data_IF_222781842238
#
_entry.id   IF_222781842238
#
_cell.length_a   1.000
_cell.length_b   1.000
_cell.length_c   1.000
_cell.angle_alpha   90.00
_cell.angle_beta   90.00
_cell.angle_gamma   90.00
#
_symmetry.space_group_name_H-M   'P 1'
#
loop_
_entity.id
_entity.type
_entity.pdbx_description
1 polymer ?
#
# COMPACT_ATOMS: atom_id res chain seq x y z
N UNK A 1 34.68 40.04 41.16
CA UNK A 1 34.09 39.10 42.34
C UNK A 1 32.44 39.44 42.47
N UNK A 2 31.44 38.74 42.14
CA UNK A 2 31.45 37.39 42.06
C UNK A 2 29.94 37.46 41.26
N UNK A 3 29.67 36.99 39.73
CA UNK A 3 28.88 36.96 38.98
C UNK A 3 28.64 35.59 38.44
N UNK A 4 28.16 34.42 38.89
CA UNK A 4 27.79 33.24 38.48
C UNK A 4 27.33 32.14 39.81
N UNK A 5 26.01 31.99 39.18
CA UNK A 5 25.44 30.80 39.07
C UNK A 5 23.59 30.73 38.55
N UNK A 6 23.34 31.40 37.57
CA UNK A 6 22.02 30.93 37.19
C UNK A 6 22.43 30.00 35.73
N UNK A 7 22.77 28.54 35.48
CA UNK A 7 23.14 27.85 34.42
C UNK A 7 23.32 26.48 34.58
N UNK A 8 22.54 25.60 35.34
CA UNK A 8 22.79 24.51 36.17
C UNK A 8 21.38 23.71 35.69
N UNK A 9 20.22 24.48 35.53
CA UNK A 9 18.70 23.81 35.44
C UNK A 9 18.07 23.55 34.00
N UNK A 10 19.05 24.14 33.04
CA UNK A 10 18.19 23.45 32.03
C UNK A 10 18.74 22.43 31.04
N UNK A 11 19.50 22.16 31.33
CA UNK A 11 20.14 20.82 30.73
C UNK A 11 19.85 19.66 31.01
N UNK A 12 18.77 19.35 32.22
CA UNK A 12 18.76 18.19 33.03
C UNK A 12 17.46 17.92 31.97
N UNK A 13 16.66 18.72 31.27
CA UNK A 13 15.32 18.06 30.43
C UNK A 13 15.38 17.42 29.32
N UNK A 14 16.50 17.54 28.31
CA UNK A 14 16.38 16.67 27.20
C UNK A 14 17.44 15.26 27.16
N UNK A 15 17.96 15.03 28.00
CA UNK A 15 18.66 13.76 28.88
C UNK A 15 17.86 12.46 29.23
N UNK A 16 15.85 13.07 29.50
CA UNK A 16 15.38 11.91 29.87
C UNK A 16 14.11 10.80 28.94
N UNK A 17 14.44 11.65 27.47
CA UNK A 17 13.59 10.51 26.66
C UNK A 17 14.34 9.62 25.86
N UNK A 18 15.51 9.91 26.58
CA UNK A 18 16.56 8.44 25.68
C UNK A 18 16.52 7.32 26.16
N UNK A 19 15.72 6.55 26.95
CA UNK A 19 15.41 5.51 26.97
C UNK A 19 14.39 4.75 25.75
N UNK A 20 15.65 3.98 24.98
CA UNK A 20 15.01 4.22 23.41
C UNK A 20 14.19 2.35 24.08
N UNK A 21 12.39 3.11 23.68
CA UNK A 21 11.35 2.03 23.84
C UNK A 21 11.78 1.33 22.94
N UNK A 22 12.30 0.32 23.25
CA UNK A 22 12.50 -1.32 21.84
C UNK A 22 10.93 -1.43 22.21
N UNK A 23 9.92 -0.80 21.15
CA UNK A 23 9.05 -1.55 20.55
C UNK A 23 9.42 -2.84 20.65
N UNK A 24 9.11 -4.29 20.76
CA UNK A 24 8.80 -5.16 20.55
C UNK A 24 7.77 -5.78 19.25
N UNK A 25 8.56 -5.91 18.35
CA UNK A 25 7.70 -6.23 17.20
C UNK A 25 7.51 -7.69 16.67
N UNK A 26 5.95 -8.04 16.77
CA UNK A 26 5.48 -9.76 16.29
C UNK A 26 6.35 -9.39 14.79
N UNK A 27 7.36 -10.43 15.03
CA UNK A 27 7.83 -10.90 13.59
C UNK A 27 7.01 -11.44 12.37
N UNK A 28 5.85 -11.79 13.02
CA UNK A 28 4.51 -12.98 12.14
C UNK A 28 4.05 -11.76 11.45
N UNK A 29 3.70 -10.20 11.68
CA UNK A 29 3.37 -8.82 10.90
C UNK A 29 3.86 -7.44 10.34
N UNK A 30 5.80 -7.87 10.41
CA UNK A 30 6.10 -7.45 10.02
C UNK A 30 6.48 -7.45 8.28
N UNK A 31 6.35 -6.25 7.71
CA UNK A 31 6.48 -6.42 6.40
C UNK A 31 7.44 -5.62 5.50
N UNK A 32 7.95 -5.81 4.60
CA UNK A 32 8.71 -4.65 3.26
C UNK A 32 7.46 -3.86 3.01
N UNK A 33 7.97 -2.71 2.39
CA UNK A 33 6.91 -1.31 1.97
C UNK A 33 6.29 -2.09 0.22
N UNK A 34 4.90 -1.99 0.07
CA UNK A 34 4.50 -2.42 -0.98
C UNK A 34 5.24 -1.89 -2.15
N UNK A 35 5.55 -3.02 -3.01
CA UNK A 35 6.26 -2.36 -4.23
C UNK A 35 7.52 -3.26 -5.04
N UNK A 36 7.49 -4.51 -4.26
CA UNK A 36 9.17 -4.97 -4.65
C UNK A 36 10.03 -4.32 -4.76
N UNK A 37 10.37 -4.28 -6.21
CA UNK A 37 11.65 -3.34 -6.39
C UNK A 37 11.11 -2.03 -7.36
N UNK A 38 9.84 -2.11 -7.49
CA UNK A 38 8.92 -0.67 -8.29
C UNK A 38 7.97 -0.38 -7.43
N UNK A 39 8.10 0.41 -6.30
CA UNK A 39 7.23 0.79 -5.05
C UNK A 39 6.06 1.45 -6.17
N UNK A 40 6.65 2.35 -6.90
CA UNK A 40 5.29 3.37 -7.62
C UNK A 40 4.21 2.51 -8.81
N UNK A 41 5.11 1.38 -8.91
CA UNK A 41 3.92 0.70 -9.83
C UNK A 41 2.91 -0.68 -9.51
N UNK A 42 3.44 -1.24 -8.43
CA UNK A 42 2.89 -2.43 -7.28
C UNK A 42 2.60 -1.74 -5.68
N UNK A 43 2.90 -0.84 -5.64
CA UNK A 43 2.19 -0.08 -4.35
C UNK A 43 0.41 -0.88 -3.80
N UNK A 44 -0.11 -1.40 -4.57
CA UNK A 44 -1.48 -2.09 -3.92
C UNK A 44 -0.77 -3.81 -3.82
N UNK A 45 0.13 -4.00 -4.07
CA UNK A 45 0.60 -5.25 -3.89
C UNK A 45 1.05 -5.47 -2.21
N UNK A 46 0.89 -6.36 -1.31
CA UNK A 46 0.96 -6.13 -0.04
C UNK A 46 1.65 -7.77 0.27
N UNK A 47 3.08 -7.71 0.91
CA UNK A 47 3.72 -8.62 1.26
C UNK A 47 2.74 -9.34 2.62
N UNK A 48 2.70 -10.74 2.21
CA UNK A 48 2.37 -11.84 3.22
C UNK A 48 3.58 -12.25 4.32
N UNK A 49 4.73 -12.97 2.76
CA UNK A 49 5.91 -13.32 3.01
C UNK A 49 6.98 -12.55 1.93
N UNK A 50 8.33 -12.86 2.13
CA UNK A 50 9.29 -11.98 1.33
C UNK A 50 9.20 -13.17 -0.25
N UNK A 51 8.25 -14.11 -0.65
CA UNK A 51 7.77 -15.39 -1.58
C UNK A 51 6.24 -14.69 -2.16
N UNK A 52 5.59 -14.65 -0.88
CA UNK A 52 4.00 -14.30 -0.95
C UNK A 52 3.40 -13.10 -1.06
N UNK A 53 3.25 -12.41 -2.10
CA UNK A 53 2.47 -11.12 -2.23
C UNK A 53 0.85 -10.94 -2.96
N UNK A 54 0.13 -10.60 -1.54
CA UNK A 54 -1.52 -10.49 -2.04
C UNK A 54 -1.74 -9.63 -2.93
N UNK A 55 -3.16 -9.51 -3.92
CA UNK A 55 -3.83 -8.49 -4.32
C UNK A 55 -5.42 -8.48 -4.36
N UNK A 56 -5.81 -7.74 -5.05
CA UNK A 56 -7.10 -7.95 -6.07
C UNK A 56 -6.91 -8.14 -8.03
N UNK A 57 -8.26 -8.08 -8.03
CA UNK A 57 -8.18 -8.88 -9.72
C UNK A 57 -7.20 -7.63 -10.27
N UNK A 58 -6.56 -8.52 -10.77
CA UNK A 58 -5.00 -7.63 -11.58
C UNK A 58 -5.78 -7.25 -12.83
N UNK A 59 -5.89 -6.07 -13.47
CA UNK A 59 -5.82 -5.51 -15.06
C UNK A 59 -4.59 -5.87 -15.64
N UNK A 60 -4.50 -5.42 -16.85
CA UNK A 60 -3.32 -5.98 -17.75
C UNK A 60 -1.78 -4.96 -17.80
N UNK A 61 -2.36 -4.02 -17.26
CA UNK A 61 -1.19 -2.96 -17.11
C UNK A 61 -0.60 -3.04 -15.54
N UNK A 62 -1.36 -3.60 -15.00
CA UNK A 62 -1.12 -4.29 -12.85
C UNK A 62 -0.25 -5.61 -13.12
N UNK A 63 -0.66 -6.75 -14.46
CA UNK A 63 0.26 -7.71 -14.67
C UNK A 63 1.67 -7.42 -15.35
N UNK A 64 1.18 -6.40 -16.09
CA UNK A 64 2.91 -5.66 -16.60
C UNK A 64 3.70 -5.28 -15.57
N UNK A 65 2.77 -4.52 -14.79
CA UNK A 65 4.27 -3.75 -13.63
C UNK A 65 3.97 -4.81 -12.45
N UNK A 66 3.67 -5.84 -12.38
CA UNK A 66 4.32 -6.82 -11.60
C UNK A 66 5.89 -7.95 -12.15
N UNK A 67 5.50 -8.14 -13.39
CA UNK A 67 7.31 -8.22 -13.84
C UNK A 67 7.68 -7.35 -13.72
N UNK A 68 7.98 -5.95 -14.09
CA UNK A 68 8.96 -4.82 -13.73
C UNK A 68 9.16 -4.68 -12.45
N UNK A 69 8.09 -5.11 -11.59
CA UNK A 69 8.16 -4.96 -10.24
C UNK A 69 9.64 -6.42 -9.53
N UNK A 70 9.86 -7.07 -10.52
CA UNK A 70 10.11 -8.32 -10.14
C UNK A 70 9.97 -9.83 -9.89
N UNK A 71 8.39 -9.59 -10.04
CA UNK A 71 7.66 -11.01 -9.98
C UNK A 71 8.01 -12.01 -11.06
N UNK A 72 7.91 -13.12 -10.58
CA UNK A 72 8.17 -14.05 -11.45
C UNK A 72 6.94 -15.12 -12.07
N UNK A 73 5.98 -15.10 -11.16
CA UNK A 73 4.28 -15.69 -11.71
C UNK A 73 3.72 -15.17 -10.78
N UNK A 74 2.20 -15.11 -11.35
CA UNK A 74 0.81 -14.99 -10.86
C UNK A 74 0.54 -15.92 -10.55
N UNK A 75 -0.28 -16.31 -9.49
CA UNK A 75 -1.44 -17.10 -9.46
C UNK A 75 -2.61 -16.45 -8.95
N UNK A 76 -3.98 -16.49 -9.78
CA UNK A 76 -5.02 -16.23 -9.55
C UNK A 76 -5.79 -17.35 -8.86
N UNK A 77 -6.84 -17.32 -7.85
CA UNK A 77 -7.25 -17.98 -7.22
C UNK A 77 -8.45 -18.73 -7.49
N UNK A 78 -8.97 -18.30 -8.43
CA UNK A 78 -10.34 -18.12 -9.14
C UNK A 78 -9.83 -18.16 -10.97
N UNK A 79 -10.61 -19.53 -11.92
CA UNK A 79 -11.30 -19.02 -13.00
C UNK A 79 -12.13 -17.89 -13.56
N UNK A 80 -11.67 -16.68 -14.26
CA UNK A 80 -12.75 -16.46 -14.89
C UNK A 80 -12.54 -16.50 -15.99
N UNK A 81 -14.28 -16.93 -16.59
CA UNK A 81 -14.21 -17.67 -17.89
C UNK A 81 -14.42 -16.11 -18.91
N UNK A 82 -14.80 -16.75 -20.17
CA UNK A 82 -14.63 -15.67 -21.41
C UNK A 82 -16.10 -14.82 -20.93
N UNK A 83 -16.30 -14.92 -20.50
CA UNK A 83 -17.41 -14.12 -20.21
C UNK A 83 -17.66 -13.04 -18.88
N UNK A 84 -16.51 -13.47 -18.02
CA UNK A 84 -16.25 -13.34 -16.54
C UNK A 84 -15.36 -11.79 -16.59
N UNK A 85 -14.92 -11.14 -18.14
CA UNK A 85 -14.46 -9.94 -18.07
C UNK A 85 -15.08 -9.12 -17.20
N UNK A 86 -14.45 -8.23 -16.09
CA UNK A 86 -14.88 -7.53 -14.98
C UNK A 86 -14.69 -6.02 -15.49
N UNK A 87 -15.03 -4.99 -14.51
CA UNK A 87 -14.81 -3.47 -14.27
C UNK A 87 -13.98 -3.41 -13.49
N UNK A 88 -13.25 -2.51 -12.62
CA UNK A 88 -13.02 -1.96 -11.67
C UNK A 88 -12.11 -0.40 -12.16
N UNK A 89 -13.28 0.72 -12.13
CA UNK A 89 -13.62 1.99 -11.92
C UNK A 89 -13.38 2.64 -13.38
N UNK A 90 -13.29 1.53 -14.46
CA UNK A 90 -13.45 1.83 -15.76
C UNK A 90 -12.42 1.26 -16.47
N UNK A 91 -11.25 0.41 -16.06
CA UNK A 91 -10.68 -0.80 -16.58
C UNK A 91 -11.00 -1.65 -16.04
N UNK A 92 -10.52 -2.38 -17.43
CA UNK A 92 -11.17 -3.86 -17.59
C UNK A 92 -10.25 -4.73 -16.92
N UNK A 93 -11.09 -5.33 -16.38
CA UNK A 93 -10.33 -6.43 -15.90
C UNK A 93 -10.45 -7.90 -16.89
N UNK A 94 -8.87 -8.60 -17.14
CA UNK A 94 -9.00 -9.33 -18.26
C UNK A 94 -9.44 -10.80 -17.60
N UNK A 95 -10.33 -11.78 -18.73
CA UNK A 95 -10.67 -12.77 -18.29
C UNK A 95 -9.12 -13.51 -18.10
N UNK A 96 -9.28 -15.08 -17.59
CA UNK A 96 -7.86 -15.99 -17.44
C UNK A 96 -7.18 -16.13 -18.65
N UNK A 97 -8.00 -16.44 -19.89
CA UNK A 97 -7.19 -16.39 -21.08
C UNK A 97 -6.24 -15.38 -21.34
N UNK A 98 -6.90 -14.12 -21.08
CA UNK A 98 -6.05 -13.00 -21.38
C UNK A 98 -5.03 -12.32 -20.52
N UNK A 99 -5.25 -12.81 -18.82
CA UNK A 99 -4.61 -12.88 -18.10
C UNK A 99 -3.15 -13.46 -17.91
N UNK A 100 -3.13 -14.82 -18.73
CA UNK A 100 -2.16 -15.71 -19.37
C UNK A 100 -1.87 -14.83 -20.53
N UNK A 101 -2.32 -14.72 -21.28
CA UNK A 101 -1.74 -14.05 -21.86
C UNK A 101 -0.69 -13.12 -22.14
N UNK A 102 -1.34 -12.10 -21.71
CA UNK A 102 -0.47 -11.04 -21.02
C UNK A 102 0.71 -11.24 -19.75
N UNK A 103 0.57 -12.06 -18.93
CA UNK A 103 1.30 -12.73 -18.28
C UNK A 103 2.72 -13.42 -19.10
N UNK A 104 2.06 -14.02 -19.82
CA UNK A 104 3.18 -14.70 -20.75
C UNK A 104 4.10 -14.03 -21.98
N UNK A 105 3.41 -12.42 -22.67
CA UNK A 105 4.13 -11.60 -23.00
C UNK A 105 4.59 -11.21 -22.24
N UNK A 106 4.72 -11.03 -20.83
CA UNK A 106 5.29 -10.20 -19.89
C UNK A 106 6.48 -11.05 -19.13
N UNK A 107 7.03 -12.78 -19.56
CA UNK A 107 7.57 -13.16 -19.07
C UNK A 107 7.41 -13.56 -17.67
N UNK A 108 5.79 -13.96 -17.11
CA UNK A 108 5.69 -14.29 -16.16
C UNK A 108 4.80 -15.59 -16.18
N UNK A 109 5.18 -16.62 -15.07
CA UNK A 109 4.01 -18.04 -15.38
C UNK A 109 2.87 -17.16 -14.67
N UNK A 110 1.88 -17.80 -15.39
CA UNK A 110 0.03 -17.86 -14.49
C UNK A 110 -0.35 -19.31 -14.49
N UNK A 111 -1.68 -19.42 -13.40
CA UNK A 111 -1.79 -20.77 -13.42
C UNK A 111 -2.85 -19.50 -12.59
N UNK A 112 -4.12 -20.42 -13.14
CA UNK A 112 -5.58 -20.26 -12.37
C UNK A 112 -6.10 -21.47 -11.48
N UNK A 113 -6.24 -21.24 -10.41
CA UNK A 113 -6.48 -23.12 -9.05
C UNK A 113 -7.58 -23.51 -9.31
N UNK A 114 -8.79 -22.91 -9.12
CA UNK A 114 -10.08 -23.05 -8.77
C UNK A 114 -10.96 -21.90 -10.10
N UNK A 115 -12.45 -23.51 -10.54
CA UNK A 115 -13.64 -22.96 -10.95
C UNK A 115 -14.23 -21.93 -10.11
N UNK A 116 -14.69 -20.85 -10.64
CA UNK A 116 -16.01 -20.13 -10.33
C UNK A 116 -17.18 -20.37 -8.86
N UNK A 117 -17.09 -21.64 -9.06
CA UNK A 117 -17.99 -22.62 -8.30
C UNK A 117 -17.77 -23.41 -7.30
N UNK A 118 -15.60 -23.75 -6.67
CA UNK A 118 -15.31 -23.88 -6.51
C UNK A 118 -15.73 -23.42 -5.02
N UNK A 119 -15.65 -24.39 -3.83
CA UNK A 119 -15.96 -23.52 -2.26
C UNK A 119 -13.73 -23.55 -1.71
N UNK A 120 -13.59 -22.01 -1.76
CA UNK A 120 -12.57 -21.74 -1.48
C UNK A 120 -12.30 -21.60 0.11
N UNK A 121 -12.82 -21.87 1.18
CA UNK A 121 -12.73 -22.45 2.18
C UNK A 121 -12.36 -23.45 2.68
N UNK A 122 -12.38 -24.57 1.78
CA UNK A 122 -12.42 -26.03 1.72
C UNK A 122 -10.84 -26.43 2.04
N UNK A 123 -11.02 -27.66 2.50
CA UNK A 123 -9.43 -28.28 2.67
C UNK A 123 -8.64 -28.92 1.58
N UNK A 124 -9.89 -29.06 0.66
CA UNK A 124 -9.48 -29.54 -1.20
C UNK A 124 -8.88 -28.23 -1.56
N UNK A 125 -9.43 -27.16 -1.69
CA UNK A 125 -8.72 -25.94 -2.43
C UNK A 125 -7.29 -25.92 -1.46
N UNK A 126 -7.44 -25.51 -0.67
CA UNK A 126 -5.81 -25.93 0.55
C UNK A 126 -4.61 -26.56 0.35
N UNK A 127 -4.85 -27.60 -0.28
CA UNK A 127 -4.16 -28.74 -0.96
C UNK A 127 -3.92 -28.25 -2.31
N UNK A 128 -4.81 -28.18 -2.77
CA UNK A 128 -4.75 -27.78 -4.66
C UNK A 128 -3.31 -26.17 -4.29
N UNK A 129 -3.87 -25.07 -3.70
CA UNK A 129 -3.00 -24.47 -3.43
C UNK A 129 -1.78 -25.00 -2.58
N UNK A 130 -1.64 -25.89 -2.06
CA UNK A 130 -0.13 -26.84 -1.69
C UNK A 130 0.49 -27.18 -2.72
N UNK A 131 -0.23 -28.04 -3.90
CA UNK A 131 0.33 -28.77 -4.66
C UNK A 131 0.93 -28.16 -5.60
N UNK A 132 0.32 -26.76 -6.29
CA UNK A 132 0.74 -26.14 -7.14
C UNK A 132 1.98 -25.22 -6.97
N UNK A 133 2.19 -24.90 -5.72
CA UNK A 133 3.06 -23.45 -5.25
C UNK A 133 4.70 -24.00 -5.87
N UNK A 134 4.81 -25.64 -5.46
CA UNK A 134 6.50 -26.00 -5.42
C UNK A 134 7.05 -25.43 -7.60
N UNK A 135 5.89 -25.74 -8.25
CA UNK A 135 5.89 -25.73 -9.65
C UNK A 135 6.19 -24.00 -10.12
N UNK A 136 5.61 -23.26 -9.07
CA UNK A 136 5.81 -21.88 -9.23
C UNK A 136 7.04 -20.84 -9.20
N UNK A 137 7.96 -20.22 -10.07
CA UNK A 137 9.08 -19.40 -9.64
C UNK A 137 8.41 -17.94 -9.01
N UNK A 138 9.40 -18.30 -7.71
CA UNK A 138 9.25 -16.58 -7.02
C UNK A 138 9.74 -15.69 -6.93
N UNK A 139 9.64 -14.43 -6.72
CA UNK A 139 8.55 -14.00 -5.91
C UNK A 139 6.76 -14.37 -6.45
N UNK A 140 6.05 -14.81 -5.66
CA UNK A 140 4.86 -14.54 -6.48
C UNK A 140 3.56 -14.07 -6.21
N UNK A 141 2.91 -13.56 -6.84
CA UNK A 141 2.15 -12.66 -6.90
C UNK A 141 -0.15 -13.49 -6.86
N UNK A 142 0.37 -13.15 -5.62
CA UNK A 142 -1.40 -13.90 -5.63
C UNK A 142 -2.61 -12.89 -5.72
N UNK A 143 -3.45 -13.38 -6.19
CA UNK A 143 -4.78 -12.30 -6.15
C UNK A 143 -6.36 -13.11 -6.38
N UNK A 144 -7.10 -12.58 -6.28
CA UNK A 144 -8.62 -12.66 -6.72
C UNK A 144 -9.39 -11.41 -6.46
N UNK A 145 -10.57 -11.75 -6.54
CA UNK A 145 -11.19 -10.31 -7.02
C UNK A 145 -11.13 -8.92 -5.69
N UNK A 146 -10.94 -9.43 -4.71
CA UNK A 146 -10.63 -8.48 -3.27
C UNK A 146 -9.02 -8.86 -2.65
N UNK A 147 -8.62 -9.52 -2.68
CA UNK A 147 -7.79 -9.77 -1.85
C UNK A 147 -7.89 -10.52 -0.79
N UNK A 148 -9.10 -10.36 0.21
CA UNK A 148 -9.81 -10.99 0.55
C UNK A 148 -9.33 -12.25 0.93
N UNK A 149 -10.28 -13.32 0.13
CA UNK A 149 -9.86 -14.82 -0.22
C UNK A 149 -8.68 -15.13 -0.53
N UNK A 150 -7.81 -14.64 -1.73
CA UNK A 150 -6.70 -15.44 -1.33
C UNK A 150 -5.70 -15.09 -0.24
N UNK A 151 -5.89 -13.85 0.37
CA UNK A 151 -4.92 -13.65 1.69
C UNK A 151 -5.45 -15.31 2.70
N UNK A 152 -6.80 -15.29 2.99
CA UNK A 152 -7.40 -16.49 3.73
C UNK A 152 -7.00 -17.92 3.23
N UNK A 153 -7.30 -17.87 2.33
CA UNK A 153 -6.47 -19.54 1.42
C UNK A 153 -4.74 -19.68 1.89
N UNK A 154 -4.00 -18.43 1.28
CA UNK A 154 -2.65 -18.64 1.45
C UNK A 154 -2.27 -18.55 3.25
N UNK A 155 -2.88 -17.80 3.97
CA UNK A 155 -2.69 -18.20 5.38
C UNK A 155 -3.08 -19.53 5.67
N UNK A 156 -4.02 -20.09 5.40
CA UNK A 156 -4.44 -21.40 5.65
C UNK A 156 -3.55 -22.65 5.45
N UNK A 157 -2.74 -22.10 4.11
CA UNK A 157 -2.15 -23.16 3.54
C UNK A 157 -0.98 -22.86 4.71
N UNK A 158 -0.42 -21.89 4.83
CA UNK A 158 1.16 -21.24 5.74
C UNK A 158 0.51 -22.33 7.37
N UNK A 159 -0.95 -22.04 7.81
CA UNK A 159 -0.96 -22.82 9.21
C UNK A 159 -0.92 -24.32 9.09
N UNK A 160 -2.00 -24.91 7.40
CA UNK A 160 -1.45 -26.19 7.27
C UNK A 160 0.40 -26.99 7.40
N UNK A 161 0.54 -26.22 6.80
CA UNK A 161 2.16 -26.46 6.76
C UNK A 161 3.11 -26.39 8.07
N UNK A 162 2.34 -25.28 9.16
CA UNK A 162 2.86 -25.07 10.08
C UNK A 162 2.43 -26.02 11.02
N UNK A 163 1.07 -26.53 10.64
CA UNK A 163 0.70 -27.93 11.90
C UNK A 163 1.61 -29.48 11.41
N UNK A 164 1.77 -29.26 9.83
CA UNK A 164 2.20 -30.85 9.40
C UNK A 164 3.67 -30.57 9.33
N UNK A 165 3.85 -30.06 9.48
CA UNK A 165 5.90 -29.27 9.13
C UNK A 165 6.79 -29.08 10.46
N UNK A 166 7.16 -29.38 10.84
CA UNK A 166 7.64 -28.61 12.12
C UNK A 166 8.75 -27.64 11.69
N UNK A 167 9.31 -28.10 10.45
CA UNK A 167 10.29 -27.22 9.84
C UNK A 167 10.23 -25.72 9.08
N UNK A 168 8.78 -25.80 9.13
CA UNK A 168 8.50 -24.37 8.28
C UNK A 168 8.24 -23.79 9.11
N UNK A 169 9.21 -22.81 8.01
CA UNK A 169 8.86 -21.24 8.44
C UNK A 169 8.08 -20.13 7.48
N UNK A 170 7.29 -19.07 7.64
CA UNK A 170 7.13 -18.49 9.09
C UNK A 170 6.27 -19.65 9.80
N UNK A 171 6.29 -19.58 10.87
CA UNK A 171 4.81 -20.32 11.56
C UNK A 171 3.79 -19.67 12.28
N UNK A 172 2.38 -19.94 11.56
CA UNK A 172 1.13 -19.56 11.38
C UNK A 172 0.49 -20.41 12.82
N UNK A 173 0.23 -19.91 13.57
CA UNK A 173 -0.69 -20.37 14.69
C UNK A 173 -2.34 -19.43 14.40
N UNK A 174 -3.53 -19.88 14.65
CA UNK A 174 -4.45 -19.24 15.42
C UNK A 174 -4.18 -18.08 15.43
N UNK A 175 -3.54 -17.69 16.40
CA UNK A 175 -3.33 -16.34 17.17
C UNK A 175 -2.78 -15.42 15.80
N UNK A 176 -1.83 -16.05 15.44
CA UNK A 176 -0.75 -15.20 14.37
C UNK A 176 -1.83 -15.08 13.01
N UNK A 177 -2.77 -15.91 12.75
CA UNK A 177 -3.63 -15.82 11.95
C UNK A 177 -4.59 -14.39 11.65
N UNK A 178 -5.35 -14.61 13.08
CA UNK A 178 -5.95 -13.04 13.15
C UNK A 178 -5.19 -11.89 13.24
N UNK A 179 -3.80 -11.91 14.04
CA UNK A 179 -3.11 -10.63 14.55
C UNK A 179 -2.56 -10.43 13.03
N UNK A 180 -2.29 -10.77 11.66
CA UNK A 180 -1.60 -10.80 10.79
C UNK A 180 -3.52 -9.93 9.83
N UNK A 181 -4.51 -10.70 10.00
CA UNK A 181 -5.37 -10.35 9.09
C UNK A 181 -5.94 -9.01 9.50
N UNK A 182 -5.91 -8.81 11.15
CA UNK A 182 -6.43 -7.92 11.73
C UNK A 182 -5.41 -6.98 11.23
N UNK A 183 -4.32 -6.51 10.87
CA UNK A 183 -3.67 -5.46 10.55
C UNK A 183 -3.49 -5.46 9.45
N UNK A 184 -4.30 -6.46 8.06
CA UNK A 184 -4.46 -6.12 7.06
C UNK A 184 -5.86 -5.83 6.86
N UNK A 185 -6.68 -4.92 7.49
CA UNK A 185 -7.56 -4.69 7.67
C UNK A 185 -9.07 -5.84 7.39
N UNK A 186 -8.58 -7.08 7.25
CA UNK A 186 -9.56 -8.70 7.44
C UNK A 186 -10.14 -8.68 8.41
N UNK A 187 -10.83 -8.42 7.70
CA UNK A 187 -12.24 -9.63 9.21
C UNK A 187 -12.74 -10.86 9.01
N UNK A 188 -11.74 -12.02 9.20
CA UNK A 188 -12.56 -13.77 9.22
C UNK A 188 -13.20 -13.91 10.87
N UNK A 189 -13.41 -13.48 11.57
CA UNK A 189 -14.29 -13.47 12.82
C UNK A 189 -15.26 -13.74 12.77
N UNK A 190 -16.01 -14.37 12.16
CA UNK A 190 -17.24 -15.31 11.70
C UNK A 190 -17.23 -16.39 11.93
N UNK A 191 -18.21 -17.01 13.00
CA UNK A 191 -18.15 -18.79 13.39
C UNK A 191 -17.73 -19.48 12.06
N UNK A 192 -18.09 -19.52 11.13
CA UNK A 192 -17.66 -20.36 9.96
C UNK A 192 -16.57 -20.21 9.68
N UNK A 193 -15.94 -19.27 9.89
CA UNK A 193 -14.53 -18.62 8.87
C UNK A 193 -13.60 -19.47 10.78
N UNK A 194 -13.69 -18.98 11.83
CA UNK A 194 -13.65 -19.59 13.35
C UNK A 194 -13.58 -20.97 13.34
N UNK A 195 -14.29 -21.51 12.42
CA UNK A 195 -13.95 -23.46 12.88
C UNK A 195 -12.83 -24.05 11.61
N UNK A 196 -13.37 -23.27 10.73
CA UNK A 196 -12.20 -23.35 9.48
C UNK A 196 -11.07 -23.49 10.31
N UNK A 197 -10.47 -22.10 10.80
CA UNK A 197 -9.44 -21.76 11.30
C UNK A 197 -8.53 -22.57 12.17
N UNK A 198 -9.69 -23.19 13.37
CA UNK A 198 -9.61 -24.52 14.16
C UNK A 198 -9.26 -25.87 13.50
N UNK A 199 -9.99 -26.25 12.36
CA UNK A 199 -9.83 -26.94 11.81
C UNK A 199 -8.49 -27.18 11.23
N UNK A 200 -7.97 -26.50 10.48
CA UNK A 200 -6.96 -26.41 9.59
C UNK A 200 -5.67 -26.41 10.48
N UNK A 201 -5.52 -25.00 11.53
CA UNK A 201 -4.36 -25.36 12.78
C UNK A 201 -4.93 -26.55 13.50
N UNK A 202 -5.87 -27.30 13.83
CA UNK A 202 -5.58 -28.12 14.39
C UNK A 202 -5.71 -27.57 16.67
N UNK A 203 -5.90 -26.06 16.54
CA UNK A 203 -5.78 -25.57 17.83
C UNK A 203 -7.51 -25.26 18.06
N UNK A 204 -7.97 -24.96 19.31
CA UNK A 204 -9.40 -24.69 19.80
C UNK A 204 -9.91 -23.37 19.11
N UNK A 205 -10.98 -23.23 18.96
CA UNK A 205 -11.30 -22.09 18.63
C UNK A 205 -11.24 -20.69 19.20
N UNK A 206 -10.48 -19.71 18.53
CA UNK A 206 -10.22 -18.58 19.25
C UNK A 206 -11.50 -17.41 19.61
N UNK A 207 -12.04 -17.54 20.71
CA UNK A 207 -13.57 -16.99 21.20
C UNK A 207 -13.35 -15.51 21.07
N UNK A 208 -12.06 -14.42 20.97
CA UNK A 208 -12.39 -13.21 20.63
C UNK A 208 -11.00 -12.83 20.37
N UNK A 209 -11.14 -13.10 18.45
CA UNK A 209 -9.67 -13.01 17.87
C UNK A 209 -9.81 -11.48 17.90
N UNK A 210 -8.49 -11.16 17.40
CA UNK A 210 -8.22 -9.36 17.11
C UNK A 210 -9.24 -8.78 16.08
N UNK A 211 -9.51 -7.77 15.83
CA UNK A 211 -10.84 -7.56 14.37
C UNK A 211 -10.18 -5.76 14.45
N UNK A 212 -9.97 -5.59 13.25
CA UNK A 212 -9.77 -4.76 12.79
C UNK A 212 -11.04 -3.37 12.97
N UNK A 213 -11.23 -2.30 13.17
CA UNK A 213 -12.05 -1.51 13.24
C UNK A 213 -11.92 -0.33 12.03
N UNK A 214 -12.35 -0.58 11.00
CA UNK A 214 -12.41 0.02 9.76
C UNK A 214 -14.03 0.34 9.40
N UNK A 215 -14.28 1.86 8.49
CA UNK A 215 -15.32 1.85 8.24
C UNK A 215 -15.02 2.20 6.66
N UNK A 216 -15.74 2.29 5.49
CA UNK A 216 -16.77 1.03 5.41
C UNK A 216 -16.42 0.20 5.22
N UNK A 217 -17.76 -0.87 5.69
CA UNK A 217 -17.23 -2.04 5.40
C UNK A 217 -16.62 -2.85 4.07
N UNK A 218 -17.49 -2.16 2.88
CA UNK A 218 -17.29 -2.33 1.92
C UNK A 218 -16.21 -1.83 1.01
N UNK A 219 -15.12 -1.48 1.53
CA UNK A 219 -13.44 -0.83 1.53
C UNK A 219 -12.75 -2.25 0.80
N UNK A 220 -12.95 -2.91 1.51
CA UNK A 220 -12.60 -4.58 0.90
C UNK A 220 -13.10 -4.35 -0.84
N UNK A 221 -13.77 -3.90 -1.50
CA UNK A 221 -13.95 -3.89 -3.08
C UNK A 221 -13.34 -2.80 -3.95
N UNK A 222 -12.92 -1.72 -2.84
CA UNK A 222 -10.98 -0.87 -3.37
C UNK A 222 -9.76 -1.28 -2.96
N UNK A 223 -10.04 -2.63 -3.04
CA UNK A 223 -8.83 -3.27 -2.55
C UNK A 223 -7.10 -2.62 -2.92
N UNK A 224 -7.29 -1.30 -3.46
CA UNK A 224 -5.96 -1.06 -4.03
C UNK A 224 -6.11 -0.09 -2.32
N UNK A 225 -6.59 0.58 -1.27
CA UNK A 225 -6.40 1.01 -0.20
C UNK A 225 -6.11 -0.09 0.49
N UNK A 226 -5.18 0.31 1.61
CA UNK A 226 -4.76 0.24 3.04
C UNK A 226 -5.29 0.79 3.92
N UNK A 227 -5.88 0.39 4.95
CA UNK A 227 -6.45 1.11 6.34
C UNK A 227 -5.15 1.02 6.74
N UNK A 228 -5.61 2.14 7.40
CA UNK A 228 -4.55 2.62 8.71
C UNK A 228 -5.06 2.45 10.27
N UNK A 229 -6.27 3.10 10.04
CA UNK A 229 -6.86 2.73 11.47
C UNK A 229 -8.65 3.73 11.05
N UNK A 230 -9.99 2.94 11.40
CA UNK A 230 -11.16 3.81 11.19
C UNK A 230 -11.44 3.90 9.74
N UNK A 231 -11.43 5.60 9.64
CA UNK A 231 -11.90 5.70 8.57
C UNK A 231 -10.59 6.22 7.38
N UNK A 232 -9.56 6.31 7.88
CA UNK A 232 -8.04 6.21 7.25
C UNK A 232 -7.87 4.78 6.84
N UNK A 233 -7.47 5.56 5.19
CA UNK A 233 -6.69 4.97 4.95
C UNK A 233 -5.73 5.49 3.90
N UNK A 234 -4.84 4.61 3.27
CA UNK A 234 -3.62 5.21 2.19
C UNK A 234 -3.26 4.30 1.10
N UNK A 235 -2.76 4.67 0.44
CA UNK A 235 -2.22 3.63 -0.89
C UNK A 235 -1.13 4.68 -1.69
N UNK A 236 -1.01 4.26 -3.00
CA UNK A 236 0.08 5.16 -3.82
C UNK A 236 -1.22 5.79 -4.72
N UNK A 237 -0.45 6.31 -5.89
CA UNK A 237 -1.14 6.92 -7.25
C UNK A 237 -2.76 6.36 -6.80
N UNK A 238 -3.63 7.06 -7.06
CA UNK A 238 -5.07 6.79 -7.20
C UNK A 238 -5.01 7.38 -8.28
N UNK A 239 -5.80 6.58 -9.76
CA UNK A 239 -5.97 6.71 -11.09
C UNK A 239 -7.48 7.44 -10.88
N UNK A 240 -7.84 7.76 -12.43
CA UNK A 240 -8.69 8.44 -12.41
C UNK A 240 -10.12 7.58 -12.51
N UNK A 241 -9.86 6.68 -12.92
CA UNK A 241 -10.51 5.14 -12.43
C UNK A 241 -11.10 5.13 -11.54
N UNK A 242 -10.27 5.45 -10.06
CA UNK A 242 -10.62 4.85 -8.92
C UNK A 242 -11.52 5.97 -8.42
N UNK A 243 -11.32 7.22 -8.61
CA UNK A 243 -11.99 8.26 -8.08
C UNK A 243 -13.80 8.12 -7.81
N UNK A 244 -14.66 7.39 -9.10
CA UNK A 244 -15.77 7.18 -8.98
C UNK A 244 -15.95 5.87 -7.78
N UNK A 245 -15.36 5.00 -7.89
CA UNK A 245 -14.75 3.88 -7.32
C UNK A 245 -14.79 4.20 -5.73
N UNK A 246 -13.96 5.11 -5.03
CA UNK A 246 -14.24 5.67 -4.01
C UNK A 246 -15.00 5.99 -3.73
N UNK A 247 -15.66 7.12 -4.58
CA UNK A 247 -17.42 7.99 -3.90
C UNK A 247 -17.88 6.65 -3.57
N UNK A 248 -18.45 5.54 -4.68
CA UNK A 248 -19.27 4.35 -4.79
C UNK A 248 -19.34 3.80 -3.84
N UNK A 249 -17.57 3.36 -2.96
CA UNK A 249 -17.30 2.42 -1.82
C UNK A 249 -17.63 3.51 -0.63
N UNK A 250 -18.62 4.55 -0.19
CA UNK A 250 -18.50 5.30 0.33
C UNK A 250 -17.48 6.38 1.05
N UNK A 251 -16.11 6.29 0.32
CA UNK A 251 -15.32 7.38 0.76
C UNK A 251 -15.98 8.95 1.04
N UNK A 252 -15.38 9.94 1.98
CA UNK A 252 -15.76 11.05 1.96
C UNK A 252 -14.93 12.17 1.08
N UNK A 253 -13.73 11.94 1.55
CA UNK A 253 -12.15 13.01 0.76
C UNK A 253 -11.35 11.91 -0.02
N UNK A 254 -10.72 12.32 -0.82
CA UNK A 254 -9.54 12.21 -1.42
C UNK A 254 -8.32 13.06 -0.87
N UNK A 255 -7.09 12.57 0.08
CA UNK A 255 -6.13 13.73 0.42
C UNK A 255 -4.80 13.32 -0.35
N UNK A 256 -4.63 14.20 -1.04
CA UNK A 256 -3.14 14.50 -2.41
C UNK A 256 -1.65 15.04 -1.21
N UNK A 257 -0.77 13.60 -1.65
CA UNK A 257 0.43 14.74 -0.54
C UNK A 257 1.51 14.34 -1.92
N UNK A 258 1.11 14.31 -3.11
CA UNK A 258 2.01 14.79 -4.30
C UNK A 258 2.13 15.85 -4.39
N UNK A 259 3.22 16.90 -4.74
CA UNK A 259 3.47 18.00 -5.23
C UNK A 259 2.51 17.94 -6.39
N UNK A 260 1.70 19.56 -6.90
CA UNK A 260 1.32 19.92 -8.18
C UNK A 260 2.26 20.13 -8.95
N UNK A 261 1.26 21.11 -9.57
CA UNK A 261 1.90 21.77 -10.74
C UNK A 261 3.14 22.80 -10.78
N UNK A 262 2.91 23.52 -9.58
CA UNK A 262 3.69 23.87 -9.21
C UNK A 262 3.91 24.08 -7.18
N UNK A 263 5.30 24.43 -7.02
CA UNK A 263 5.91 24.41 -5.63
C UNK A 263 6.39 25.41 -5.36
N UNK A 264 6.35 26.37 -4.04
CA UNK A 264 6.85 27.78 -4.22
C UNK A 264 7.20 28.70 -5.18
N UNK A 265 6.41 28.79 -6.16
CA UNK A 265 6.41 29.30 -7.41
C UNK A 265 7.57 28.62 -8.84
N UNK A 266 7.63 27.78 -8.95
CA UNK A 266 8.27 26.70 -9.30
C UNK A 266 7.58 25.42 -9.84
N UNK A 267 8.18 25.14 -11.02
CA UNK A 267 7.33 23.80 -11.62
C UNK A 267 7.78 22.63 -10.70
N UNK A 268 6.90 21.75 -10.35
CA UNK A 268 6.95 20.58 -9.30
C UNK A 268 6.31 19.68 -9.55
N UNK A 269 5.65 18.97 -11.12
CA UNK A 269 5.26 18.03 -11.50
C UNK A 269 6.33 16.49 -11.17
N UNK A 270 5.53 15.42 -10.65
CA UNK A 270 6.23 14.59 -10.01
C UNK A 270 5.96 13.79 -10.85
N UNK A 271 6.88 12.37 -11.38
CA UNK A 271 6.66 11.17 -11.82
C UNK A 271 5.33 10.41 -12.56
N UNK A 272 5.01 10.10 -13.24
CA UNK A 272 3.92 8.57 -13.19
C UNK A 272 4.49 7.44 -13.13
N UNK A 273 4.32 6.35 -13.22
CA UNK A 273 4.37 5.44 -13.47
C UNK A 273 4.09 4.74 -15.01
N UNK A 274 5.31 4.46 -15.34
CA UNK A 274 4.93 4.03 -17.41
C UNK A 274 5.55 2.38 -17.10
N UNK A 275 4.93 1.98 -18.63
CA UNK A 275 5.28 0.79 -18.65
C UNK A 275 6.65 0.87 -19.81
N UNK A 276 7.42 -0.19 -18.99
CA UNK A 276 8.58 -0.87 -19.78
C UNK A 276 9.62 0.58 -19.43
N UNK A 277 9.59 1.59 -18.46
CA UNK A 277 10.58 2.53 -17.92
C UNK A 277 10.57 2.58 -16.81
N UNK A 278 11.95 3.10 -15.68
CA UNK A 278 12.48 2.43 -14.92
C UNK A 278 11.27 3.57 -14.03
N UNK A 279 11.88 3.53 -12.66
CA UNK A 279 10.84 4.22 -11.44
C UNK A 279 12.06 5.43 -11.55
N UNK A 280 11.92 6.68 -11.70
CA UNK A 280 12.39 7.55 -11.82
C UNK A 280 12.16 8.86 -11.36
N UNK A 281 12.89 9.70 -10.08
CA UNK A 281 12.17 9.98 -9.30
C UNK A 281 12.06 11.52 -9.49
N UNK A 282 12.87 12.08 -10.79
CA UNK A 282 12.36 13.26 -11.63
C UNK A 282 12.16 13.35 -12.44
N UNK A 283 10.90 14.33 -12.31
CA UNK A 283 10.36 14.63 -13.96
C UNK A 283 10.90 15.84 -14.75
N UNK A 284 11.29 17.01 -14.06
CA UNK A 284 12.41 18.09 -14.62
C UNK A 284 13.80 17.48 -14.62
N UNK A 285 14.14 17.64 -15.71
CA UNK A 285 15.56 17.92 -16.10
C UNK A 285 16.79 18.99 -15.67
N UNK A 286 17.67 19.15 -15.89
CA UNK A 286 18.48 19.87 -15.50
C UNK A 286 19.69 20.39 -16.57
N UNK A 287 20.47 21.42 -16.10
CA UNK A 287 21.78 21.64 -17.29
C UNK A 287 22.09 20.54 -17.63
N UNK A 288 22.42 19.58 -17.14
CA UNK A 288 23.01 18.31 -17.85
C UNK A 288 22.49 17.16 -17.97
N UNK A 289 20.99 17.14 -17.02
CA UNK A 289 20.01 15.84 -17.56
C UNK A 289 18.92 16.59 -18.21
N UNK A 290 18.81 15.85 -19.33
CA UNK A 290 17.23 16.39 -19.59
C UNK A 290 15.96 15.63 -19.05
N UNK A 291 15.12 16.21 -19.62
CA UNK A 291 13.46 15.81 -18.76
C UNK A 291 13.22 14.10 -18.92
N UNK A 292 12.16 13.44 -17.87
CA UNK A 292 12.24 12.51 -18.23
C UNK A 292 11.49 11.91 -19.09
N UNK A 293 10.56 12.73 -19.50
CA UNK A 293 9.50 12.41 -20.74
C UNK A 293 10.00 12.50 -21.98
N UNK A 294 11.43 13.21 -21.90
CA UNK A 294 11.88 13.38 -23.25
C UNK A 294 11.99 11.77 -24.12
N UNK A 295 11.82 11.53 -25.35
CA UNK A 295 12.14 10.43 -25.98
C UNK A 295 13.20 9.91 -25.71
N UNK A 296 14.39 10.67 -25.96
CA UNK A 296 15.70 9.73 -25.96
C UNK A 296 15.95 9.41 -23.88
N UNK A 297 15.78 10.18 -23.25
CA UNK A 297 15.70 9.83 -22.01
C UNK A 297 14.67 8.57 -21.94
N UNK A 298 13.55 8.55 -22.13
CA UNK A 298 12.37 7.02 -21.92
C UNK A 298 13.31 5.71 -22.53
N UNK A 299 13.74 6.64 -24.08
CA UNK A 299 14.44 5.02 -24.44
C UNK A 299 15.65 4.73 -23.94
N UNK A 300 16.45 5.21 -23.29
CA UNK A 300 17.40 4.98 -22.08
C UNK A 300 17.11 4.27 -21.03
N UNK A 301 16.15 4.46 -20.35
CA UNK A 301 15.37 3.99 -19.30
C UNK A 301 14.43 3.14 -19.25
N UNK A 302 14.59 2.32 -20.30
CA UNK A 302 13.80 1.19 -20.92
C UNK A 302 14.00 -0.05 -19.22
N UNK A 303 13.20 -1.17 -19.19
CA UNK A 303 13.60 -2.22 -18.78
C UNK A 303 14.01 -3.16 -19.07
N UNK A 304 12.94 -3.50 -20.21
CA UNK A 304 14.02 -4.29 -21.31
C UNK A 304 13.41 -3.71 -22.57
N UNK A 305 14.64 -4.31 -23.13
CA UNK A 305 14.70 -3.45 -24.96
C UNK A 305 14.20 -4.56 -25.69
N UNK A 306 13.77 -5.52 -25.01
CA UNK A 306 13.31 -6.66 -26.18
C UNK A 306 11.73 -6.87 -26.31
N UNK A 307 11.35 -6.07 -25.63
CA UNK A 307 9.77 -6.40 -25.10
C UNK A 307 9.30 -5.78 -26.64
N UNK A 308 8.13 -6.10 -27.16
CA UNK A 308 7.30 -6.35 -28.60
C UNK A 308 6.43 -4.82 -28.21
N UNK A 309 6.10 -4.03 -28.94
CA UNK A 309 5.54 -3.34 -28.87
C UNK A 309 4.16 -2.53 -28.25
N UNK A 310 3.56 -4.13 -28.61
CA UNK A 310 2.19 -5.01 -28.07
C UNK A 310 2.24 -4.70 -26.51
N UNK A 311 3.56 -5.32 -25.96
CA UNK A 311 3.86 -4.91 -24.45
C UNK A 311 3.00 -3.43 -23.80
N UNK A 312 3.34 -2.62 -24.50
CA UNK A 312 2.27 -1.01 -24.75
C UNK A 312 1.30 -0.97 -24.64
N UNK A 313 0.50 -1.53 -26.17
CA UNK A 313 -0.32 -1.61 -26.51
C UNK A 313 -0.28 -2.16 -28.13
N UNK A 314 -1.38 -2.90 -28.68
CA UNK A 314 -1.40 -3.34 -30.58
C UNK A 314 -1.33 -2.42 -31.23
N UNK A 315 -1.34 -0.93 -30.99
CA UNK A 315 -1.64 -0.21 -31.76
C UNK A 315 -0.37 0.58 -31.56
N UNK A 316 0.52 0.29 -30.06
CA UNK A 316 1.74 1.18 -30.48
C UNK A 316 3.25 0.77 -31.19
N UNK A 317 3.91 1.86 -31.61
CA UNK A 317 5.11 1.46 -32.32
C UNK A 317 6.20 1.49 -31.67
N UNK A 318 6.19 1.75 -29.98
CA UNK A 318 7.03 2.00 -29.36
C UNK A 318 7.07 0.65 -28.51
N UNK A 319 8.15 0.13 -27.49
CA UNK A 319 8.18 -1.00 -26.35
C UNK A 319 8.12 -0.14 -24.93
N UNK A 320 8.04 1.33 -24.82
CA UNK A 320 7.83 1.82 -24.07
C UNK A 320 6.40 3.01 -23.85
N UNK A 321 6.26 2.92 -22.62
CA UNK A 321 4.94 4.36 -22.46
C UNK A 321 5.43 5.63 -22.44
N UNK A 322 5.23 6.43 -23.19
CA UNK A 322 5.68 7.98 -23.19
C UNK A 322 4.77 8.71 -21.98
N UNK A 323 3.28 8.41 -21.84
CA UNK A 323 2.46 9.42 -20.63
C UNK A 323 1.59 8.41 -20.01
N UNK A 324 1.35 8.23 -18.87
CA UNK A 324 -0.05 7.61 -18.37
C UNK A 324 -1.13 8.45 -17.75
N UNK A 325 -1.97 8.85 -18.38
CA UNK A 325 -3.31 9.29 -18.60
C UNK A 325 -4.23 8.99 -17.72
N UNK A 326 -3.93 7.84 -16.71
CA UNK A 326 -4.85 7.09 -15.74
C UNK A 326 -4.26 7.75 -14.70
N UNK A 327 -3.27 7.68 -14.22
CA UNK A 327 -2.47 8.34 -13.52
C UNK A 327 -2.47 10.06 -13.42
N UNK A 328 -3.29 10.57 -13.94
CA UNK A 328 -3.40 11.63 -14.53
C UNK A 328 -1.90 12.58 -15.14
N UNK A 329 -0.85 11.64 -15.67
CA UNK A 329 -0.11 12.04 -16.58
C UNK A 329 -0.15 12.66 -17.70
N UNK A 330 0.32 14.30 -17.64
CA UNK A 330 0.67 14.73 -19.05
C UNK A 330 2.20 14.54 -20.04
N UNK A 331 2.89 15.65 -20.78
CA UNK A 331 3.69 15.24 -21.25
C UNK A 331 5.03 15.68 -20.58
N UNK A 332 4.81 16.43 -19.08
CA UNK A 332 5.42 16.64 -18.21
C UNK A 332 5.73 15.26 -17.13
N UNK A 333 4.98 15.26 -16.46
CA UNK A 333 4.17 14.40 -15.77
C UNK A 333 3.15 14.34 -15.34
N UNK A 334 2.78 13.67 -13.71
CA UNK A 334 1.39 13.95 -12.79
C UNK A 334 1.02 15.67 -12.95
N UNK A 335 0.01 15.63 -13.10
CA UNK A 335 -1.12 16.58 -13.28
C UNK A 335 -1.62 16.70 -12.17
N UNK A 336 -1.79 17.53 -11.08
CA UNK A 336 -2.45 17.37 -9.96
C UNK A 336 -3.75 18.12 -10.35
N UNK A 337 -3.94 18.96 -11.11
CA UNK A 337 -5.24 19.77 -11.39
C UNK A 337 -5.35 19.35 -12.14
N UNK A 338 -5.61 18.20 -13.30
CA UNK A 338 -6.07 17.11 -13.51
C UNK A 338 -6.75 16.17 -12.93
N UNK A 339 -6.11 15.84 -11.63
CA UNK A 339 -6.86 15.11 -10.44
C UNK A 339 -8.08 15.93 -9.26
N UNK A 340 -7.37 16.78 -9.56
CA UNK A 340 -8.91 18.21 -9.08
C UNK A 340 -10.07 17.91 -9.88
N UNK A 341 -9.36 18.49 -11.06
CA UNK A 341 -10.74 18.63 -11.88
C UNK A 341 -11.68 17.16 -11.99
N UNK A 342 -11.42 15.88 -12.10
CA UNK A 342 -12.05 14.96 -11.88
C UNK A 342 -12.30 14.66 -10.21
N UNK A 343 -11.77 14.60 -9.55
CA UNK A 343 -12.24 14.62 -7.93
C UNK A 343 -13.67 16.00 -8.17
N UNK A 344 -13.08 17.13 -8.39
CA UNK A 344 -14.43 18.21 -8.14
C UNK A 344 -15.64 17.53 -8.77
N UNK A 345 -16.03 16.62 -9.78
CA UNK A 345 -17.25 16.45 -10.29
C UNK A 345 -17.75 14.92 -9.53
N UNK A 346 -17.36 14.93 -8.47
CA UNK A 346 -17.87 13.71 -7.95
C UNK A 346 -18.74 14.46 -6.09
N UNK A 347 -19.32 14.01 -5.58
CA UNK A 347 -19.34 14.05 -4.05
C UNK A 347 -18.17 14.45 -2.75
N UNK A 348 -17.09 13.81 -3.03
CA UNK A 348 -15.87 13.37 -2.42
C UNK A 348 -15.27 14.79 -2.37
N UNK A 349 -14.56 14.89 -1.33
CA UNK A 349 -14.09 16.41 -0.55
C UNK A 349 -12.28 16.15 -0.72
N UNK A 350 -11.65 16.90 -1.96
CA UNK A 350 -10.40 17.07 -2.50
C UNK A 350 -9.66 18.50 -1.72
N UNK A 351 -8.36 17.34 -0.92
CA UNK A 351 -7.80 18.14 -0.11
C UNK A 351 -6.08 17.76 -0.56
N UNK A 352 -5.65 18.93 -1.59
CA UNK A 352 -4.15 19.33 -1.62
C UNK A 352 -3.31 19.70 -0.71
N UNK A 353 -2.50 19.18 -0.20
CA UNK A 353 -1.66 19.37 0.63
C UNK A 353 0.01 18.64 0.37
N UNK A 354 0.36 19.04 -0.32
CA UNK A 354 1.80 19.04 -0.69
C UNK A 354 3.30 18.68 -0.05
N UNK A 355 3.45 17.16 0.09
CA UNK A 355 4.88 16.90 0.70
C UNK A 355 6.01 16.88 -0.17
N UNK A 356 6.99 17.60 -0.21
CA UNK A 356 7.90 17.75 -0.93
C UNK A 356 8.87 16.28 -1.09
N UNK A 357 9.06 15.31 -1.88
CA UNK A 357 9.59 13.70 -2.07
C UNK A 357 10.97 14.20 -1.28
N UNK A 358 11.70 13.57 -0.54
CA UNK A 358 13.09 13.60 -0.65
C UNK A 358 13.52 14.79 0.80
N UNK A 359 12.50 15.76 0.82
CA UNK A 359 12.68 16.59 2.01
C UNK A 359 12.98 15.62 3.66
N UNK A 360 13.51 16.60 4.58
CA UNK A 360 13.16 16.04 5.70
C UNK A 360 11.74 16.35 6.79
N UNK A 361 11.15 15.40 7.12
CA UNK A 361 10.14 15.24 7.77
C UNK A 361 10.30 16.14 9.42
N UNK A 362 9.18 16.90 9.85
CA UNK A 362 9.65 17.43 11.08
C UNK A 362 8.23 17.56 11.59
N UNK A 363 8.26 17.63 12.73
CA UNK A 363 7.04 18.00 13.71
C UNK A 363 6.51 19.49 13.73
N UNK A 364 6.95 20.47 12.95
CA UNK A 364 6.76 21.90 12.38
C UNK A 364 6.11 21.81 10.86
N UNK A 365 6.49 20.58 10.06
CA UNK A 365 5.64 20.12 8.94
C UNK A 365 4.41 19.56 8.90
N UNK A 366 4.50 18.89 10.17
CA UNK A 366 3.16 17.80 10.33
C UNK A 366 2.19 18.96 11.13
N UNK A 367 2.92 19.72 11.73
CA UNK A 367 1.22 20.21 12.65
C UNK A 367 1.17 21.99 11.48
N UNK A 368 1.71 22.14 10.57
CA UNK A 368 1.13 22.97 9.55
C UNK A 368 0.18 21.91 8.77
N UNK A 369 -0.11 21.20 8.63
CA UNK A 369 -1.26 20.36 8.16
C UNK A 369 -2.12 19.29 8.84
N UNK A 370 -1.61 19.44 9.97
CA UNK A 370 -2.15 18.56 11.15
C UNK A 370 -3.45 19.04 11.32
N UNK A 371 -4.41 20.19 11.15
CA UNK A 371 -6.01 20.18 11.32
C UNK A 371 -6.83 19.79 10.08
N UNK A 372 -6.32 20.52 9.24
CA UNK A 372 -6.61 19.78 7.84
C UNK A 372 -6.59 18.50 7.96
N UNK A 373 -5.67 17.73 8.29
CA UNK A 373 -5.98 16.11 7.73
C UNK A 373 -6.93 15.64 9.13
N UNK A 374 -6.93 16.00 10.40
CA UNK A 374 -7.62 16.07 10.95
C UNK A 374 -9.39 16.46 10.89
N UNK A 375 -9.40 17.71 10.97
CA UNK A 375 -10.78 17.90 9.74
C UNK A 375 -11.14 16.82 8.45
N UNK A 376 -10.47 16.82 7.46
CA UNK A 376 -11.02 15.36 6.28
C UNK A 376 -11.24 14.61 7.05
N UNK A 377 -10.16 13.72 8.18
CA UNK A 377 -10.70 12.79 8.96
C UNK A 377 -11.95 12.51 9.73
N UNK A 378 -12.75 13.31 10.04
CA UNK A 378 -13.59 13.87 10.75
C UNK A 378 -14.90 13.88 9.67
N UNK A 379 -14.78 14.02 8.36
CA UNK A 379 -16.17 13.76 7.80
C UNK A 379 -16.36 12.54 7.30
N UNK A 380 -15.46 11.37 8.03
CA UNK A 380 -15.94 10.08 7.67
C UNK A 380 -14.67 9.61 6.48
N UNK A 381 -14.73 8.44 6.19
CA UNK A 381 -13.77 7.32 5.46
C UNK A 381 -12.69 7.92 4.52
N UNK A 382 -11.43 8.29 4.70
CA UNK A 382 -10.57 9.21 4.06
C UNK A 382 -9.35 9.14 3.06
N UNK A 383 -9.20 8.69 1.80
CA UNK A 383 -7.99 8.56 0.95
C UNK A 383 -7.31 9.19 1.01
N UNK A 384 -6.21 8.59 1.32
CA UNK A 384 -4.77 9.11 1.49
C UNK A 384 -3.85 9.04 0.27
N UNK A 385 -3.08 9.53 -0.54
CA UNK A 385 -2.51 9.32 -1.22
C UNK A 385 -1.79 9.60 -1.68
N UNK A 386 -0.08 9.15 -2.15
CA UNK A 386 1.90 10.12 -2.99
C UNK A 386 1.47 8.70 -3.61
N UNK A 387 2.47 9.20 -3.98
CA UNK A 387 3.11 8.22 -5.31
C UNK A 387 3.27 6.95 -5.05
N UNK A 388 4.47 6.39 -3.72
CA UNK A 388 4.09 4.88 -3.56
C UNK A 388 3.49 4.73 -2.36
N UNK A 389 3.11 5.99 -1.43
CA UNK A 389 2.21 5.17 -0.47
C UNK A 389 3.29 6.15 0.74
N UNK A 390 4.32 5.98 0.78
CA UNK A 390 5.39 6.43 1.91
C UNK A 390 4.86 7.50 2.68
N UNK A 391 4.68 8.98 2.12
CA UNK A 391 4.26 9.69 2.36
C UNK A 391 3.05 9.72 3.41
N UNK A 392 2.21 9.04 2.81
CA UNK A 392 0.78 9.33 3.52
C UNK A 392 0.70 8.13 4.67
N UNK A 393 1.91 7.08 4.63
CA UNK A 393 1.98 6.24 5.42
C UNK A 393 2.29 7.14 6.84
N UNK A 394 3.67 8.07 6.91
CA UNK A 394 4.01 8.65 7.72
C UNK A 394 2.96 9.46 8.36
N UNK A 395 2.71 10.06 7.67
CA UNK A 395 1.68 11.88 7.79
C UNK A 395 0.18 11.33 8.39
N UNK A 396 -0.41 10.30 7.37
CA UNK A 396 -1.26 9.39 7.99
C UNK A 396 -1.63 8.77 9.27
N UNK A 397 -0.91 7.53 9.76
CA UNK A 397 -0.81 6.94 10.56
C UNK A 397 -0.61 7.72 12.00
N UNK A 398 0.39 9.00 11.73
CA UNK A 398 0.79 10.04 12.91
C UNK A 398 -0.50 11.07 13.51
N UNK A 399 -1.39 11.49 11.97
CA UNK A 399 -2.70 11.90 12.03
C UNK A 399 -3.89 11.03 12.98
N UNK A 400 -3.88 9.86 12.01
CA UNK A 400 -4.78 8.77 12.84
C UNK A 400 -4.59 8.71 14.36
N UNK A 401 -3.34 8.62 14.86
CA UNK A 401 -2.83 8.39 16.08
C UNK A 401 -3.60 9.60 16.92
N UNK A 402 -3.04 10.67 16.71
CA UNK A 402 -3.64 11.58 17.47
C UNK A 402 -4.84 12.08 17.47
N UNK A 403 -5.60 12.12 16.43
CA UNK A 403 -7.29 12.42 16.25
C UNK A 403 -7.78 11.13 16.86
N UNK A 404 -7.24 10.05 17.11
CA UNK A 404 -8.23 8.63 17.50
C UNK A 404 -7.76 8.50 18.98
N UNK A 405 -6.64 8.96 19.63
CA UNK A 405 -6.01 9.23 21.17
C UNK A 405 -4.84 8.31 21.16
N UNK A 406 -4.55 7.53 20.50
CA UNK A 406 -3.60 6.48 20.44
C UNK A 406 -2.03 6.75 20.94
N UNK A 407 -1.57 6.00 21.50
CA UNK A 407 -0.09 6.69 21.43
C UNK A 407 1.39 6.54 20.56
N UNK A 408 2.72 6.84 20.07
CA UNK A 408 3.74 6.44 20.03
C UNK A 408 3.80 5.38 19.68
N UNK A 409 3.80 4.07 20.43
CA UNK A 409 3.94 3.02 20.33
C UNK A 409 2.82 1.98 19.42
N UNK A 410 2.10 2.28 19.87
CA UNK A 410 0.25 2.53 18.55
C UNK A 410 0.96 2.97 17.25
N UNK A 411 1.39 3.89 16.83
CA UNK A 411 2.13 4.58 15.87
C UNK A 411 3.07 4.36 14.93
N UNK A 412 4.08 3.79 15.78
CA UNK A 412 5.16 2.98 15.19
C UNK A 412 5.04 1.92 14.96
N UNK A 413 4.22 0.89 16.00
CA UNK A 413 3.59 -0.04 15.16
C UNK A 413 2.83 -0.32 13.69
N UNK A 414 1.92 0.67 14.07
CA UNK A 414 1.06 0.53 12.63
C UNK A 414 1.61 0.94 11.44
N UNK A 415 2.39 1.69 11.15
CA UNK A 415 3.50 2.15 10.20
C UNK A 415 4.24 1.20 9.67
N UNK A 416 4.48 0.59 10.50
CA UNK A 416 5.22 -1.02 10.41
C UNK A 416 4.85 -1.97 10.08
N UNK A 417 3.66 -2.05 10.14
CA UNK A 417 2.57 -3.20 10.02
C UNK A 417 1.90 -3.06 8.24
N UNK A 418 2.29 -1.45 7.86
CA UNK A 418 1.73 -1.07 6.64
C UNK A 418 3.55 -1.40 5.53
N UNK A 419 4.68 -1.69 6.34
CA UNK A 419 5.54 -1.77 5.61
C UNK A 419 6.61 -0.96 5.28
N UNK A 420 6.27 0.26 5.77
CA UNK A 420 6.90 1.96 6.71
C UNK A 420 7.76 1.52 8.01
N UNK A 421 8.88 1.06 7.97
CA UNK A 421 9.65 0.95 9.32
C UNK A 421 9.81 2.25 9.77
N UNK A 422 9.70 2.47 11.27
CA UNK A 422 9.94 4.05 11.82
C UNK A 422 10.66 3.50 12.65
N UNK A 423 12.25 4.10 13.05
CA UNK A 423 12.89 3.96 14.03
C UNK A 423 14.47 4.80 14.24
N UNK A 424 14.79 5.21 14.76
CA UNK A 424 16.25 6.09 15.18
C UNK A 424 17.00 5.56 13.95
N UNK A 425 17.29 4.72 13.62
CA UNK A 425 18.36 3.84 12.70
C UNK A 425 17.97 4.10 11.51
N UNK A 426 16.30 3.55 11.24
CA UNK A 426 15.70 3.29 10.08
C UNK A 426 15.25 4.60 9.05
N UNK A 427 15.01 5.63 9.74
CA UNK A 427 14.31 6.65 9.81
C UNK A 427 14.15 7.52 10.47
N UNK A 428 15.37 8.48 10.75
CA UNK A 428 15.73 9.19 12.25
C UNK A 428 14.83 10.31 11.96
N UNK A 429 14.46 11.40 11.01
CA UNK A 429 13.66 12.30 10.88
C UNK A 429 12.34 11.85 10.68
N UNK A 430 11.29 10.94 10.40
CA UNK A 430 10.37 10.32 10.99
C UNK A 430 10.40 9.99 11.75
N UNK A 431 11.28 9.60 12.69
CA UNK A 431 10.78 9.24 14.16
C UNK A 431 11.11 10.41 14.90
N UNK A 432 11.67 11.30 14.95
CA UNK A 432 12.19 12.04 16.18
C UNK A 432 10.39 13.52 15.32
N UNK A 433 10.04 13.08 13.78
CA UNK A 433 8.94 14.06 14.05
C UNK A 433 7.73 13.29 14.68
N UNK A 434 7.66 11.90 14.76
CA UNK A 434 6.43 11.00 15.97
C UNK A 434 6.75 11.96 16.91
N UNK A 435 7.95 11.76 17.39
CA UNK A 435 8.47 11.90 19.13
C UNK A 435 7.92 13.07 19.61
N UNK A 436 8.28 14.55 18.93
CA UNK A 436 8.09 15.86 18.83
C UNK A 436 5.91 16.17 18.72
N UNK A 437 5.91 15.31 17.59
CA UNK A 437 4.34 15.66 17.73
C UNK A 437 3.59 14.96 18.81
N UNK A 438 4.18 13.77 19.48
CA UNK A 438 3.37 13.42 20.77
C UNK A 438 3.79 14.71 21.85
N UNK A 439 4.65 14.77 21.90
CA UNK A 439 5.06 15.90 22.71
C UNK A 439 4.11 17.22 22.95
N UNK A 440 4.01 17.92 21.98
CA UNK A 440 3.37 18.83 21.54
C UNK A 440 1.95 18.37 21.95
N UNK A 441 1.16 17.68 21.53
CA UNK A 441 -0.45 17.15 21.50
C UNK A 441 -0.27 16.63 22.74
N UNK A 442 0.26 16.37 24.11
CA UNK A 442 -0.05 16.49 25.63
C UNK A 442 0.05 17.82 26.43
N UNK A 443 0.78 18.78 25.84
CA UNK A 443 0.96 20.12 26.33
C UNK A 443 -0.06 20.88 26.25
N UNK A 444 -1.18 20.65 24.97
CA UNK A 444 -2.02 21.43 24.96
C UNK A 444 -3.37 20.49 25.71
N UNK A 445 -3.63 19.39 26.17
CA UNK A 445 -4.57 18.95 26.91
C UNK A 445 -4.23 19.33 28.54
N UNK A 446 -3.29 19.73 28.78
CA UNK A 446 -2.84 20.31 30.16
C UNK A 446 -3.09 21.68 30.14
N UNK A 447 -3.15 22.65 29.06
CA UNK A 447 -3.70 23.87 29.27
C UNK A 447 -5.43 24.57 29.19
N UNK A 448 -5.89 23.42 28.78
CA UNK A 448 -7.50 23.59 28.88
C UNK A 448 -8.24 22.77 29.95
N UNK A 449 -7.20 22.18 31.14
CA UNK A 449 -8.06 21.77 31.75
C UNK A 449 -7.33 22.84 33.49
#
# INVERSE_FOLDING_TARGET
MEFQNVCTWLVAIIATCASSVTVQVDTAVKRQPPGLKSPMKVWWAKELTPDFHIAGRLTERQIKYASEAGFRSILSLFMYETNDGGNFGGEYLPTTAEAWATAHMAGLQYVALIGGNDDWTSIDTIQRFHDVLPALRKPILLHCDRGYTITFVTLMHMANQTRHNSSFEPKIYSHNFYKITAAMGLDFTHDDMKEVVANVTGEPVVEKPPKHNCEPEEWRDFWLAHPISKNWYMGGQVRKCDVKILEQTGFKAIINMRLGVTHNGQPSQEPTALLNVKDEPTTYGNSTTPPRQDLKTLETNKINEHHSSDYISKKSRINYETENPLEFGDDIGYNEDAEEEVVLKTSLKYYHIPIPPNSTFTASMFSQIRDTLIQAGQLGPVMLHCSDGRRVAYFGVLAAAIHEGHDLNWALKRVQELGFEVSPDVQPDVYKMYCESFEQSHSFKNEEL
#
